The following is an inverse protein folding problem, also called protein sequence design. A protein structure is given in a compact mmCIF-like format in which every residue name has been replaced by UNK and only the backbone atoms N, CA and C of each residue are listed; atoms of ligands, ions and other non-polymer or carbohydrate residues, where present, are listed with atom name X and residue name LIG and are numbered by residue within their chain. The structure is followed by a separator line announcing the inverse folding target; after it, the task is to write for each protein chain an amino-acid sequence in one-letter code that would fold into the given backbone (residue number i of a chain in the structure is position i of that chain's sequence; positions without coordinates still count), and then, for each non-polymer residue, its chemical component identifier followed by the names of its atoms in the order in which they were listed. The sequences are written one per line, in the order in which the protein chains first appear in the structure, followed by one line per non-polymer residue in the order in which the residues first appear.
data_IF_260866069432
#
_entry.id   IF_260866069432
#
_cell.length_a   1.000
_cell.length_b   1.000
_cell.length_c   1.000
_cell.angle_alpha   90.00
_cell.angle_beta   90.00
_cell.angle_gamma   90.00
#
_symmetry.space_group_name_H-M   'P 1'
#
loop_
_entity.id
_entity.type
_entity.pdbx_description
1 polymer ?
#
# COMPACT_ATOMS: atom_id res chain seq x y z
N UNK A 1 8.00 0.83 -23.73
CA UNK A 1 8.33 2.24 -22.17
C UNK A 1 8.05 0.99 -21.78
N UNK A 2 8.97 0.46 -20.91
CA UNK A 2 9.21 -0.62 -19.95
C UNK A 2 9.00 0.26 -18.68
N UNK A 3 8.14 0.74 -17.62
CA UNK A 3 8.75 0.47 -15.86
C UNK A 3 7.33 0.61 -15.13
N UNK A 4 7.52 -0.38 -15.35
CA UNK A 4 6.60 -1.57 -13.98
C UNK A 4 7.70 -1.83 -13.35
N UNK A 5 8.64 -0.56 -12.80
CA UNK A 5 9.48 -1.05 -11.49
C UNK A 5 8.93 -0.99 -10.51
N UNK A 6 8.50 -2.67 -10.09
CA UNK A 6 8.49 -3.24 -8.88
C UNK A 6 9.31 -3.25 -7.92
N UNK A 7 8.34 -2.21 -6.67
CA UNK A 7 9.16 -2.19 -5.78
C UNK A 7 8.75 -3.01 -4.22
N UNK A 8 9.59 -3.51 -3.73
CA UNK A 8 9.28 -3.86 -2.35
C UNK A 8 8.92 -2.61 -1.05
N UNK A 9 8.11 -2.81 -0.48
CA UNK A 9 7.60 -2.03 0.49
C UNK A 9 7.59 -2.70 1.67
N UNK A 10 8.20 -1.95 3.23
CA UNK A 10 7.73 -2.69 4.04
C UNK A 10 6.63 -1.84 5.32
N UNK A 11 5.61 -2.90 5.55
CA UNK A 11 4.70 -2.16 6.69
C UNK A 11 5.17 -1.66 7.53
N UNK A 12 4.84 -0.32 8.50
CA UNK A 12 5.52 0.02 9.59
C UNK A 12 4.35 0.36 10.63
N UNK A 13 3.07 -0.16 10.55
CA UNK A 13 2.23 -0.07 11.28
C UNK A 13 1.83 -1.64 11.98
N UNK A 14 1.53 -2.12 13.39
CA UNK A 14 1.03 -3.70 13.72
C UNK A 14 -0.13 -4.31 12.55
N UNK A 15 -1.09 -3.04 11.92
CA UNK A 15 -2.33 -3.50 11.35
C UNK A 15 -2.47 -2.72 10.03
N UNK A 16 -2.07 -2.95 8.70
CA UNK A 16 -2.62 -2.74 7.73
C UNK A 16 -3.74 -3.27 6.88
N UNK A 17 -4.80 -2.74 6.20
CA UNK A 17 -5.51 -3.66 5.76
C UNK A 17 -5.72 -3.59 4.42
N UNK A 18 -5.48 -4.26 3.85
CA UNK A 18 -5.30 -4.44 1.64
C UNK A 18 -6.84 -4.80 1.76
N UNK A 19 -6.81 -3.90 0.89
CA UNK A 19 -8.68 -3.44 0.42
C UNK A 19 -8.57 -3.62 -1.47
N UNK A 20 -9.44 -3.93 -1.83
CA UNK A 20 -10.08 -4.54 -3.27
C UNK A 20 -9.67 -3.17 -3.74
N UNK A 21 -10.21 -1.87 -3.53
CA UNK A 21 -9.55 -0.75 -4.08
C UNK A 21 -9.33 0.09 -3.27
N UNK A 22 -8.49 1.17 -3.88
CA UNK A 22 -7.48 2.75 -2.86
C UNK A 22 -9.09 3.58 -2.35
N UNK A 23 -9.66 3.30 -1.38
CA UNK A 23 -10.05 3.85 -0.92
C UNK A 23 -10.65 3.07 0.83
N UNK A 24 -10.83 3.86 2.29
CA UNK A 24 -10.81 3.02 3.19
C UNK A 24 -12.38 3.10 3.32
N UNK A 25 -13.10 3.01 2.92
CA UNK A 25 -14.65 2.45 2.77
C UNK A 25 -14.89 1.11 2.24
N UNK A 26 -13.66 0.47 1.40
CA UNK A 26 -13.43 -0.51 0.38
C UNK A 26 -13.33 -1.91 1.47
N UNK A 27 -13.95 -3.10 0.95
CA UNK A 27 -13.84 -4.17 1.08
C UNK A 27 -12.39 -4.93 1.65
N UNK A 28 -11.87 -4.78 2.95
CA UNK A 28 -10.57 -5.28 3.16
C UNK A 28 -10.66 -7.01 2.95
N UNK A 29 -9.43 -7.16 2.28
CA UNK A 29 -9.54 -8.96 1.77
C UNK A 29 -8.27 -9.53 2.15
N UNK A 30 -7.34 -8.71 2.98
CA UNK A 30 -6.26 -9.19 3.60
C UNK A 30 -5.93 -8.15 4.82
N UNK A 31 -4.93 -9.05 5.48
CA UNK A 31 -4.20 -7.87 6.57
C UNK A 31 -2.57 -8.47 6.74
N UNK A 32 -2.10 -6.67 6.83
CA UNK A 32 -0.85 -6.65 6.67
C UNK A 32 -0.14 -6.28 8.09
N UNK A 33 0.91 -6.63 8.85
CA UNK A 33 1.55 -6.37 10.16
C UNK A 33 2.92 -5.93 9.60
N UNK A 34 2.91 -5.21 10.98
CA UNK A 34 4.72 -4.74 11.00
C UNK A 34 5.74 -5.53 10.31
N UNK A 35 6.78 -5.01 9.86
CA UNK A 35 7.47 -6.19 9.22
C UNK A 35 7.44 -6.32 7.84
N UNK A 36 6.00 -6.84 7.53
CA UNK A 36 6.05 -7.31 6.34
C UNK A 36 6.59 -6.75 5.04
N UNK A 37 6.75 -7.30 3.92
CA UNK A 37 6.69 -6.94 2.67
C UNK A 37 6.30 -7.28 1.74
N UNK A 38 5.91 -6.13 0.85
CA UNK A 38 5.00 -6.44 0.45
C UNK A 38 5.70 -5.60 -0.98
N UNK A 39 5.47 -5.94 -2.77
CA UNK A 39 5.26 -5.64 -3.88
C UNK A 39 4.86 -5.22 -4.16
N UNK A 40 5.04 -3.28 -4.54
CA UNK A 40 3.97 -2.52 -4.82
C UNK A 40 4.41 -2.26 -6.39
N UNK A 41 3.45 -2.54 -7.21
CA UNK A 41 3.51 -2.27 -9.08
C UNK A 41 3.08 -0.91 -9.13
N UNK A 42 2.51 0.08 -8.31
CA UNK A 42 1.54 1.30 -8.64
C UNK A 42 1.33 1.56 -7.38
N UNK A 43 1.40 3.36 -7.32
CA UNK A 43 0.99 4.18 -6.53
C UNK A 43 0.19 4.70 -6.62
N UNK A 44 -0.96 5.18 -6.15
CA UNK A 44 -2.25 6.39 -6.70
C UNK A 44 -2.57 7.14 -5.09
N UNK A 45 -2.72 8.54 -5.64
CA UNK A 45 -2.95 9.45 -4.55
C UNK A 45 -2.81 10.86 -4.75
N UNK A 46 -3.00 10.96 -3.45
CA UNK A 46 -2.13 12.78 -3.43
C UNK A 46 -1.51 12.56 -2.17
N UNK A 47 -0.83 13.82 -1.90
CA UNK A 47 -0.29 14.23 -0.81
C UNK A 47 -0.64 14.02 0.52
N UNK A 48 -1.57 13.66 0.89
CA UNK A 48 -2.52 13.27 1.72
C UNK A 48 -2.75 11.57 2.26
N UNK A 49 -3.11 11.33 1.26
CA UNK A 49 -3.16 9.53 1.37
C UNK A 49 -2.47 9.21 -0.14
N UNK A 50 -1.55 8.04 0.05
CA UNK A 50 -1.43 7.42 -1.07
C UNK A 50 -1.21 6.12 -0.85
N UNK A 51 -2.21 5.65 -1.96
CA UNK A 51 -2.21 3.94 -1.80
C UNK A 51 -1.28 3.17 -2.68
N UNK A 52 -1.02 2.19 -2.04
CA UNK A 52 0.22 1.33 -3.00
C UNK A 52 -0.78 0.31 -3.73
N UNK A 53 -0.42 0.09 -4.89
CA UNK A 53 -1.16 -0.91 -5.19
C UNK A 53 -0.25 -2.43 -4.94
N UNK A 54 -0.49 -3.47 -5.00
CA UNK A 54 0.26 -4.49 -4.59
C UNK A 54 -0.51 -5.90 -5.31
N UNK A 55 -0.93 -5.71 -6.29
CA UNK A 55 -1.56 -6.58 -7.13
C UNK A 55 -3.50 -5.85 -7.79
N UNK A 56 -3.30 -7.06 -9.06
CA UNK A 56 -4.95 -7.03 -9.40
C UNK A 56 -6.20 -6.46 -8.36
N UNK A 57 -6.79 -5.59 -8.05
CA UNK A 57 -7.79 -5.80 -6.55
C UNK A 57 -7.05 -5.92 -5.63
N UNK A 58 -6.19 -5.40 -5.38
CA UNK A 58 -5.29 -5.13 -4.31
C UNK A 58 -4.65 -3.79 -3.93
N UNK A 59 -5.12 -3.47 -3.10
CA UNK A 59 -4.29 -1.70 -2.53
C UNK A 59 -4.35 -2.24 -0.85
N UNK A 60 -3.05 -0.90 -0.57
CA UNK A 60 -2.66 -1.16 0.73
C UNK A 60 -2.57 0.52 0.94
N UNK A 61 -2.88 1.08 1.83
CA UNK A 61 -2.23 2.25 2.67
C UNK A 61 -1.14 2.91 2.62
N UNK A 62 -0.36 3.53 2.00
CA UNK A 62 1.38 3.50 1.82
C UNK A 62 1.27 4.84 3.04
N UNK A 63 0.55 5.87 2.86
CA UNK A 63 0.07 6.94 3.56
C UNK A 63 -1.59 6.91 3.31
N UNK A 64 -1.61 7.74 4.72
CA UNK A 64 -3.12 7.81 5.55
C UNK A 64 -3.21 9.06 5.77
N UNK A 65 -4.30 10.32 5.64
CA UNK A 65 -4.12 11.59 6.40
C UNK A 65 -2.80 12.02 7.15
N UNK A 66 -2.03 11.93 6.50
CA UNK A 66 -0.21 12.39 6.86
C UNK A 66 0.66 11.66 7.21
N UNK A 67 -0.27 10.62 7.83
CA UNK A 67 0.65 8.99 8.40
C UNK A 67 1.63 8.12 7.55
N UNK A 68 2.48 8.49 7.40
CA UNK A 68 3.12 7.15 6.86
C UNK A 68 2.85 6.06 6.99
N UNK A 69 2.34 5.06 6.59
CA UNK A 69 2.31 3.61 7.02
C UNK A 69 2.83 2.19 6.41
N UNK A 70 3.31 2.49 5.33
CA UNK A 70 4.13 1.51 4.78
C UNK A 70 5.10 2.50 3.77
N UNK A 71 7.08 2.11 4.00
CA UNK A 71 7.94 3.06 2.99
C UNK A 71 8.17 1.98 2.47
N UNK A 72 8.70 2.40 0.75
CA UNK A 72 9.63 1.79 0.18
C UNK A 72 10.75 1.10 0.68
N UNK A 73 11.41 -0.19 0.57
CA UNK A 73 12.53 -0.69 0.85
C UNK A 73 13.66 0.02 0.19
N UNK A 74 14.82 0.59 0.90
CA UNK A 74 16.10 1.00 0.40
C UNK A 74 17.27 0.02 0.12
#
# INVERSE_FOLDING_TARGET
MNQNAKRIAVVLVKSLHVRVDHDASSEAIAGLKEGDEVEVTATWGNSESIWAQLGEGRWAAMKYDGQTLMKFKE
#
